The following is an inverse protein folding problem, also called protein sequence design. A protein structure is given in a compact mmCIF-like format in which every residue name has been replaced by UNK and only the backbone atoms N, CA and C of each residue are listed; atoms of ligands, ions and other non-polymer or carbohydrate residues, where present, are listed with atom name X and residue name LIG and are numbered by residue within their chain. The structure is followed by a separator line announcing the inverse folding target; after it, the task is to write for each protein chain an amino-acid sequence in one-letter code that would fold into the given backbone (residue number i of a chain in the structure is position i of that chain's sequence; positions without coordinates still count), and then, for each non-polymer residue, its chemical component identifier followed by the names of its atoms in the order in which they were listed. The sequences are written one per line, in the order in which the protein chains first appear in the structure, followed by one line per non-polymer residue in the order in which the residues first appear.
data_IF_822884418068
#
_entry.id   IF_822884418068
#
_cell.length_a   1.000
_cell.length_b   1.000
_cell.length_c   1.000
_cell.angle_alpha   90.00
_cell.angle_beta   90.00
_cell.angle_gamma   90.00
#
_symmetry.space_group_name_H-M   'P 1'
#
loop_
_entity.id
_entity.type
_entity.pdbx_description
1 polymer ?
#
# COMPACT_ATOMS: atom_id res chain seq x y z
N UNK A 1 12.37 0.74 -16.15
CA UNK A 1 13.25 0.60 -15.56
C UNK A 1 13.46 0.84 -13.86
N UNK A 2 13.94 0.00 -13.18
CA UNK A 2 13.73 -0.17 -12.09
C UNK A 2 14.48 0.44 -11.04
N UNK A 3 14.63 2.17 -10.77
CA UNK A 3 15.21 2.81 -10.52
C UNK A 3 15.10 3.02 -8.58
N UNK A 4 16.13 2.17 -7.86
CA UNK A 4 16.55 3.10 -6.69
C UNK A 4 15.69 3.35 -5.64
N UNK A 5 14.61 2.88 -5.40
CA UNK A 5 14.04 2.81 -3.63
C UNK A 5 14.73 1.71 -2.58
N UNK A 6 15.92 1.91 -2.02
CA UNK A 6 16.25 0.89 -0.68
C UNK A 6 15.49 1.35 0.13
N UNK A 7 14.88 1.15 1.59
CA UNK A 7 14.26 1.37 2.52
C UNK A 7 15.56 2.47 2.94
N UNK A 8 15.06 4.11 3.24
CA UNK A 8 16.32 4.86 4.11
C UNK A 8 16.55 4.77 5.12
N UNK A 9 18.09 5.47 4.70
CA UNK A 9 18.85 4.96 5.85
C UNK A 9 18.39 5.69 7.39
N UNK A 10 17.80 6.43 7.79
CA UNK A 10 17.20 6.63 8.58
C UNK A 10 15.65 6.51 8.93
N UNK A 11 15.26 5.10 8.34
CA UNK A 11 13.81 4.39 8.62
C UNK A 11 14.36 2.92 9.81
N UNK A 12 15.10 4.31 11.02
CA UNK A 12 14.93 3.52 12.12
C UNK A 12 13.59 3.72 12.88
N UNK A 13 12.97 2.60 12.28
CA UNK A 13 11.92 1.87 12.99
C UNK A 13 11.24 3.08 14.48
N UNK A 14 9.90 3.08 14.87
CA UNK A 14 9.35 3.49 15.81
C UNK A 14 9.46 2.26 17.12
N UNK A 15 9.92 1.65 16.60
CA UNK A 15 10.55 0.31 18.05
C UNK A 15 11.39 1.47 19.06
N UNK A 16 11.02 1.39 20.27
CA UNK A 16 11.75 1.72 20.95
C UNK A 16 12.84 1.72 21.86
N UNK A 17 14.02 2.13 21.88
CA UNK A 17 15.34 1.50 22.62
C UNK A 17 15.06 0.74 23.59
N UNK A 18 14.07 1.21 24.30
CA UNK A 18 14.00 0.11 25.71
C UNK A 18 12.06 -0.39 25.24
N UNK A 19 11.91 -1.77 25.09
CA UNK A 19 10.95 -2.48 24.75
C UNK A 19 10.14 -2.54 26.28
N UNK A 20 9.18 -1.83 26.75
CA UNK A 20 8.30 -1.77 27.88
C UNK A 20 7.12 -1.87 27.50
N UNK A 21 5.99 -2.73 28.29
CA UNK A 21 4.81 -2.52 27.84
C UNK A 21 3.83 -0.70 28.06
N UNK A 22 4.89 -0.08 28.38
CA UNK A 22 4.37 1.69 28.18
C UNK A 22 4.62 1.86 27.28
N UNK A 23 6.19 1.72 26.36
CA UNK A 23 6.37 2.06 24.91
C UNK A 23 5.86 1.47 24.35
N UNK A 24 5.43 0.12 24.27
CA UNK A 24 4.13 -0.81 23.22
C UNK A 24 2.77 -0.10 23.06
N UNK A 25 2.16 0.25 23.85
CA UNK A 25 0.60 0.69 24.08
C UNK A 25 1.05 2.63 23.44
N UNK A 26 2.38 3.18 23.64
CA UNK A 26 2.39 4.28 22.71
C UNK A 26 2.62 4.15 21.77
N UNK A 27 3.18 3.40 21.27
CA UNK A 27 3.63 2.85 19.82
C UNK A 27 2.22 2.64 19.10
N UNK A 28 1.20 1.56 19.51
CA UNK A 28 -0.27 1.82 19.16
C UNK A 28 -0.66 2.71 17.43
N UNK A 29 -1.16 3.68 18.33
CA UNK A 29 -1.55 4.77 17.61
C UNK A 29 -0.48 5.23 16.14
N UNK A 30 0.26 5.29 16.31
CA UNK A 30 0.83 5.25 15.02
C UNK A 30 1.41 4.10 14.24
N UNK A 31 0.82 3.12 14.75
CA UNK A 31 0.26 2.25 13.68
C UNK A 31 -0.94 1.85 12.60
N UNK A 32 -0.41 1.53 11.61
CA UNK A 32 -1.53 1.31 10.53
C UNK A 32 -2.54 -0.04 11.35
N UNK A 33 -2.10 -0.74 12.27
CA UNK A 33 -2.60 -1.75 12.82
C UNK A 33 -4.52 -1.45 13.06
N UNK A 34 -5.28 -2.32 12.35
CA UNK A 34 -6.88 -1.97 12.46
C UNK A 34 -7.38 -0.87 11.55
N UNK A 35 -6.34 -0.40 10.46
CA UNK A 35 -6.49 0.25 9.48
C UNK A 35 -6.65 -0.36 8.33
N UNK A 36 -6.75 -0.06 7.12
CA UNK A 36 -6.94 -0.27 6.04
C UNK A 36 -5.77 -1.39 5.51
N UNK A 37 -4.73 -0.68 5.68
CA UNK A 37 -2.91 -0.46 5.54
C UNK A 37 -2.38 -1.79 6.28
N UNK A 38 -2.85 -2.02 7.57
CA UNK A 38 -2.61 -2.63 8.92
C UNK A 38 -1.99 -4.34 7.92
N UNK A 39 -2.48 -4.61 7.23
CA UNK A 39 -1.35 -5.87 6.84
C UNK A 39 -0.46 -5.86 5.87
N UNK A 40 -0.10 -4.84 5.08
CA UNK A 40 1.01 -4.54 4.48
C UNK A 40 1.70 -4.28 5.68
N UNK A 41 1.50 -3.11 6.73
CA UNK A 41 2.18 -2.97 7.65
C UNK A 41 3.05 -4.54 8.24
N UNK A 42 1.85 -4.99 8.98
CA UNK A 42 2.56 -6.47 9.52
C UNK A 42 3.21 -7.12 8.59
N UNK A 43 3.00 -7.33 7.34
CA UNK A 43 4.02 -8.00 6.49
C UNK A 43 5.15 -7.35 6.39
N UNK A 44 5.72 -6.22 6.27
CA UNK A 44 7.11 -5.60 6.07
C UNK A 44 7.75 -5.86 7.58
N UNK A 45 6.90 -5.80 8.60
CA UNK A 45 7.59 -5.86 9.76
C UNK A 45 7.92 -6.75 10.28
N UNK A 46 7.31 -7.93 9.46
CA UNK A 46 7.78 -9.29 9.91
C UNK A 46 9.11 -10.37 9.03
N UNK A 47 8.89 -9.34 7.71
CA UNK A 47 10.31 -9.09 7.45
C UNK A 47 11.50 -8.60 7.88
N UNK A 48 11.40 -6.79 7.94
CA UNK A 48 12.10 -6.35 9.14
C UNK A 48 12.77 -7.19 10.12
N UNK A 49 11.86 -7.89 10.90
CA UNK A 49 12.30 -8.72 12.34
C UNK A 49 13.04 -9.91 12.26
N UNK A 50 12.71 -10.90 10.36
CA UNK A 50 13.52 -11.71 10.01
C UNK A 50 14.83 -11.76 9.45
N UNK A 51 15.46 -10.43 9.17
CA UNK A 51 16.45 -10.18 8.45
C UNK A 51 17.11 -9.33 9.12
N UNK A 52 16.46 -8.42 10.30
CA UNK A 52 16.65 -7.12 10.99
C UNK A 52 16.97 -5.81 10.11
N UNK A 53 17.69 -4.69 10.98
CA UNK A 53 17.75 -3.20 10.41
C UNK A 53 18.61 -3.35 9.41
N UNK A 54 19.89 -3.85 9.11
CA UNK A 54 20.49 -3.69 7.88
C UNK A 54 20.04 -4.58 6.97
N UNK A 55 20.23 -6.04 7.23
CA UNK A 55 19.58 -6.93 5.94
C UNK A 55 18.75 -6.39 5.91
N UNK A 56 17.45 -6.31 6.37
CA UNK A 56 15.89 -5.78 6.23
C UNK A 56 16.08 -4.61 5.00
N UNK A 57 16.76 -3.53 5.19
CA UNK A 57 16.89 -2.52 4.11
C UNK A 57 16.63 -3.47 2.90
N UNK A 58 17.76 -4.09 2.17
CA UNK A 58 17.82 -4.90 1.29
C UNK A 58 16.96 -5.84 1.02
N UNK A 59 16.54 -6.75 1.57
CA UNK A 59 15.54 -7.69 1.19
C UNK A 59 13.63 -7.45 1.28
N UNK A 60 13.60 -6.72 2.59
CA UNK A 60 12.08 -6.14 2.75
C UNK A 60 11.62 -5.00 2.23
N UNK A 61 12.56 -4.57 0.62
CA UNK A 61 12.03 -3.67 -0.36
C UNK A 61 10.31 -3.80 -0.94
N UNK A 62 10.05 -5.19 -1.31
CA UNK A 62 8.94 -5.18 -2.26
C UNK A 62 7.41 -4.58 -1.14
N UNK A 63 7.84 -5.56 0.45
CA UNK A 63 6.93 -4.87 1.21
C UNK A 63 6.77 -3.63 1.82
N UNK A 64 8.28 -3.19 1.99
CA UNK A 64 8.08 -1.55 1.87
C UNK A 64 7.24 -0.75 0.98
N UNK A 65 7.37 -0.77 -0.36
CA UNK A 65 6.99 -0.53 -1.57
C UNK A 65 5.19 -0.71 -1.47
N UNK A 66 4.88 -1.81 -1.14
CA UNK A 66 3.48 -2.48 -1.12
C UNK A 66 2.64 -1.77 -0.02
N UNK A 67 3.66 -1.33 1.44
CA UNK A 67 3.10 -0.44 2.49
C UNK A 67 2.90 0.68 1.89
N UNK A 68 4.11 1.67 1.35
CA UNK A 68 4.13 2.64 0.80
C UNK A 68 3.15 3.40 -0.26
N UNK A 69 2.41 2.47 -0.96
CA UNK A 69 1.58 2.31 -2.13
C UNK A 69 0.19 2.52 -1.40
N UNK A 70 -0.41 1.50 -0.53
CA UNK A 70 -1.75 1.60 0.13
C UNK A 70 -1.41 3.29 1.42
N UNK A 71 -0.53 3.20 1.54
CA UNK A 71 -0.37 4.78 2.63
C UNK A 71 -0.56 5.93 1.35
N UNK A 72 -0.25 5.76 0.35
CA UNK A 72 -0.02 6.92 -0.28
C UNK A 72 -1.16 7.10 -2.10
N UNK A 73 -1.46 5.45 -2.28
CA UNK A 73 -2.37 5.48 -3.41
C UNK A 73 -1.78 5.92 -4.87
N UNK A 74 -0.38 6.00 -4.75
CA UNK A 74 -0.22 6.86 -5.91
C UNK A 74 0.08 5.97 -7.52
N UNK A 75 0.18 4.76 -7.45
CA UNK A 75 -0.14 3.71 -9.22
C UNK A 75 -1.36 3.47 -9.25
N UNK A 76 -2.42 3.19 -7.95
CA UNK A 76 -3.37 3.44 -8.21
C UNK A 76 -4.30 4.35 -9.03
N UNK A 77 -4.07 5.82 -8.45
CA UNK A 77 -4.38 6.72 -9.24
C UNK A 77 -3.45 6.98 -10.09
N UNK A 78 -2.49 6.71 -11.13
CA UNK A 78 -1.44 6.90 -11.89
C UNK A 78 -2.45 5.57 -12.98
N UNK A 79 -2.43 4.68 -12.24
CA UNK A 79 -3.25 3.71 -13.37
C UNK A 79 -4.73 3.93 -14.00
N UNK A 80 -5.43 4.20 -12.90
CA UNK A 80 -7.02 4.89 -12.99
C UNK A 80 -6.65 5.85 -14.27
N UNK A 81 -5.28 6.89 -14.21
CA UNK A 81 -5.75 8.34 -14.95
C UNK A 81 -5.20 7.57 -16.63
N UNK A 82 -4.12 6.35 -16.53
CA UNK A 82 -4.23 6.07 -17.83
C UNK A 82 -4.99 4.92 -18.35
N UNK A 83 -5.61 4.38 -17.55
CA UNK A 83 -6.84 3.57 -18.22
C UNK A 83 -7.97 4.55 -18.89
N UNK A 84 -7.96 6.25 -18.00
CA UNK A 84 -9.16 7.35 -18.74
C UNK A 84 -8.37 7.85 -19.62
N UNK A 85 -6.89 8.28 -19.80
CA UNK A 85 -6.84 8.80 -20.82
C UNK A 85 -6.84 8.07 -22.27
N UNK A 86 -6.40 7.09 -22.18
CA UNK A 86 -6.83 5.71 -23.13
C UNK A 86 -7.76 5.72 -23.64
N UNK A 87 -8.83 5.35 -22.49
CA UNK A 87 -10.29 5.56 -23.58
C UNK A 87 -11.15 6.49 -23.71
N UNK A 88 -10.25 8.04 -23.25
CA UNK A 88 -10.75 9.21 -23.92
C UNK A 88 -9.93 9.18 -25.68
N UNK A 89 -9.15 8.51 -26.04
CA UNK A 89 -8.48 8.61 -27.14
C UNK A 89 -9.14 7.50 -27.61
N UNK A 90 -9.35 6.42 -27.81
CA UNK A 90 -10.31 5.38 -28.11
C UNK A 90 -11.50 5.76 -28.72
N UNK A 91 -12.22 6.85 -27.89
CA UNK A 91 -14.03 7.24 -28.24
C UNK A 91 -13.43 8.45 -29.40
N UNK A 92 -12.18 9.54 -29.05
CA UNK A 92 -11.96 9.87 -30.15
C UNK A 92 -11.79 9.58 -31.46
N UNK A 93 -11.11 8.47 -31.69
CA UNK A 93 -11.00 7.62 -32.54
C UNK A 93 -11.94 6.92 -33.33
N UNK A 94 -13.14 7.10 -32.67
CA UNK A 94 -14.42 6.14 -33.50
C UNK A 94 -14.67 5.03 -33.20
N UNK A 95 -13.44 4.37 -32.14
CA UNK A 95 -13.37 2.65 -32.33
C UNK A 95 -14.50 2.26 -30.67
N UNK A 96 -14.76 3.40 -30.46
CA UNK A 96 -15.64 2.88 -29.12
C UNK A 96 -17.15 3.91 -29.23
N UNK A 97 -18.22 3.65 -28.83
CA UNK A 97 -19.22 4.02 -29.51
C UNK A 97 -19.24 5.04 -28.08
N UNK A 98 -19.21 4.98 -26.57
CA UNK A 98 -19.13 5.66 -25.70
C UNK A 98 -18.10 5.38 -25.10
N UNK A 99 -17.65 7.04 -24.12
CA UNK A 99 -16.19 6.54 -23.42
C UNK A 99 -16.28 6.30 -22.09
N UNK A 100 -17.27 5.99 -21.92
CA UNK A 100 -17.69 5.76 -20.81
C UNK A 100 -19.13 4.75 -20.30
N UNK A 101 -18.73 3.31 -19.46
CA UNK A 101 -19.73 2.59 -19.25
C UNK A 101 -20.87 2.96 -18.15
N UNK A 102 -22.05 3.08 -19.09
CA UNK A 102 -23.48 3.34 -18.15
C UNK A 102 -23.37 2.41 -16.79
N UNK A 103 -23.23 1.29 -16.52
CA UNK A 103 -22.81 0.18 -15.53
C UNK A 103 -21.60 0.41 -15.15
N UNK A 104 -21.78 1.09 -14.15
CA UNK A 104 -20.57 1.30 -13.33
C UNK A 104 -20.92 1.35 -12.21
N UNK A 105 -20.25 0.93 -10.62
CA UNK A 105 -20.50 0.61 -9.34
C UNK A 105 -20.83 1.93 -9.06
N UNK A 106 -21.64 2.59 -8.17
CA UNK A 106 -21.83 3.38 -7.14
C UNK A 106 -20.55 4.04 -6.49
N UNK A 107 -20.00 5.36 -6.95
CA UNK A 107 -18.45 5.58 -5.85
C UNK A 107 -19.11 5.12 -4.61
N UNK A 108 -18.22 4.06 -3.56
CA UNK A 108 -18.59 3.86 -2.47
C UNK A 108 -19.40 2.47 -2.26
N UNK A 109 -19.93 1.89 -3.84
CA UNK A 109 -20.52 0.29 -3.34
C UNK A 109 -19.34 -0.49 -3.32
N UNK A 110 -18.22 0.15 -4.52
CA UNK A 110 -17.10 -1.16 -4.27
C UNK A 110 -16.37 -1.27 -2.97
N UNK A 111 -16.70 -1.99 -2.38
CA UNK A 111 -15.52 -2.64 -0.92
C UNK A 111 -14.86 -2.34 -1.80
N UNK A 112 -13.13 -2.22 -1.43
CA UNK A 112 -12.30 -2.37 -2.23
C UNK A 112 -12.34 -3.84 -1.19
N UNK A 113 -11.41 -5.11 -1.52
CA UNK A 113 -11.41 -6.63 -1.07
C UNK A 113 -10.06 -6.42 -0.44
N UNK A 114 -10.09 -5.73 0.52
CA UNK A 114 -9.18 -5.41 1.62
C UNK A 114 -9.41 -6.97 2.54
N UNK A 115 -8.95 -8.13 1.47
CA UNK A 115 -8.73 -9.11 2.11
C UNK A 115 -9.57 -9.31 3.42
N UNK A 116 -11.30 -9.43 3.26
CA UNK A 116 -12.73 -9.93 3.59
C UNK A 116 -12.05 -11.58 4.21
N UNK A 117 -10.93 -12.35 4.08
CA UNK A 117 -10.82 -13.31 4.36
C UNK A 117 -9.70 -13.66 5.15
N UNK A 118 -8.85 -12.28 5.69
CA UNK A 118 -7.83 -12.34 6.58
C UNK A 118 -8.18 -12.09 8.27
N UNK A 119 -9.78 -11.88 8.68
CA UNK A 119 -9.64 -11.77 9.83
C UNK A 119 -9.62 -12.85 10.44
N UNK A 120 -8.50 -12.89 11.54
CA UNK A 120 -8.13 -14.17 12.40
C UNK A 120 -9.02 -13.25 13.35
N UNK A 121 -9.69 -14.75 13.35
CA UNK A 121 -10.69 -14.26 14.56
C UNK A 121 -9.92 -14.96 16.28
#
# INVERSE_FOLDING_TARGET
MASGNRVPEGYSTLTPIVQTPISDVLSMPLSQQGRICGMFEGQFWRCMEAYGAKLGRKYCDLEHRDYHECMTNEKQLKRAEAIRTQREKLYREGKLDKAYETNHPAPGQLHPDHFQWGRIN
#
